data_IF_581258287591
#
_entry.id   IF_581258287591
#
_cell.length_a   1.000
_cell.length_b   1.000
_cell.length_c   1.000
_cell.angle_alpha   90.00
_cell.angle_beta   90.00
_cell.angle_gamma   90.00
#
_symmetry.space_group_name_H-M   'P 1'
#
loop_
_entity.id
_entity.type
_entity.pdbx_description
1 polymer ?
#
# COMPACT_ATOMS: atom_id res chain seq x y z
N UNK A 1 -23.22 -1.33 -29.76
CA UNK A 1 -24.00 -2.23 -28.81
C UNK A 1 -22.81 -2.34 -27.39
N UNK A 2 -23.78 -2.16 -26.59
CA UNK A 2 -23.15 -2.12 -25.12
C UNK A 2 -23.20 -3.48 -25.03
N UNK A 3 -22.17 -4.43 -24.87
CA UNK A 3 -21.94 -6.16 -24.45
C UNK A 3 -22.51 -6.02 -23.02
N UNK A 4 -23.62 -7.25 -23.06
CA UNK A 4 -24.42 -7.23 -21.77
C UNK A 4 -23.52 -8.93 -21.45
N UNK A 5 -22.71 -8.84 -20.39
CA UNK A 5 -22.00 -10.07 -19.55
C UNK A 5 -22.37 -10.21 -18.28
N UNK A 6 -22.29 -11.27 -17.98
CA UNK A 6 -22.92 -12.46 -16.94
C UNK A 6 -21.72 -13.10 -16.87
N UNK A 7 -21.39 -12.33 -15.33
CA UNK A 7 -20.18 -13.51 -14.43
C UNK A 7 -20.41 -13.63 -12.96
N UNK A 8 -20.03 -14.59 -12.36
CA UNK A 8 -19.62 -14.76 -10.63
C UNK A 8 -20.96 -14.19 -9.99
N UNK A 9 -22.41 -14.51 -10.93
CA UNK A 9 -23.36 -13.69 -9.79
C UNK A 9 -24.33 -12.31 -10.32
N UNK A 10 -22.98 -11.81 -11.28
CA UNK A 10 -23.17 -10.26 -11.66
C UNK A 10 -23.44 -10.03 -12.82
N UNK A 11 -23.95 -8.45 -13.74
CA UNK A 11 -24.53 -8.36 -14.79
C UNK A 11 -23.68 -7.23 -15.26
N UNK A 12 -23.11 -7.22 -16.07
CA UNK A 12 -22.29 -6.01 -17.04
C UNK A 12 -23.28 -5.25 -17.99
N UNK A 13 -23.47 -4.13 -17.19
CA UNK A 13 -24.31 -3.34 -18.62
C UNK A 13 -23.97 -1.74 -18.54
N UNK A 14 -23.83 -1.47 -19.97
CA UNK A 14 -23.76 0.27 -19.84
C UNK A 14 -22.28 0.49 -18.85
N UNK A 15 -21.01 0.00 -18.81
CA UNK A 15 -20.23 0.09 -18.14
C UNK A 15 -20.04 -0.11 -16.51
N UNK A 16 -21.32 -0.33 -16.36
CA UNK A 16 -21.38 -0.96 -14.46
C UNK A 16 -21.77 -2.59 -14.60
N UNK A 17 -21.44 -2.28 -13.60
CA UNK A 17 -21.97 -4.29 -12.76
C UNK A 17 -23.26 -4.03 -11.54
N UNK A 18 -23.89 -5.26 -11.80
CA UNK A 18 -25.32 -5.22 -11.12
C UNK A 18 -25.31 -6.25 -10.60
N UNK A 19 -25.90 -6.70 -9.64
CA UNK A 19 -26.66 -8.14 -9.21
C UNK A 19 -27.20 -8.65 -9.98
N UNK A 20 -26.80 -9.92 -10.04
CA UNK A 20 -27.83 -10.84 -11.21
C UNK A 20 -29.08 -10.96 -9.90
N UNK A 21 -29.01 -11.42 -8.85
CA UNK A 21 -29.85 -11.21 -7.96
C UNK A 21 -29.92 -10.57 -6.21
N UNK A 22 -30.99 -10.21 -5.46
CA UNK A 22 -30.43 -9.75 -4.03
C UNK A 22 -29.83 -10.19 -3.07
N UNK A 23 -29.91 -11.72 -3.19
CA UNK A 23 -29.41 -12.69 -2.48
C UNK A 23 -27.33 -12.89 -2.96
N UNK A 24 -27.47 -12.28 -3.94
CA UNK A 24 -26.10 -12.84 -4.60
C UNK A 24 -24.65 -12.67 -3.63
N UNK A 25 -24.62 -11.91 -2.60
CA UNK A 25 -23.51 -12.65 -1.58
C UNK A 25 -23.72 -13.26 -0.38
N UNK A 26 -25.49 -13.64 -0.51
CA UNK A 26 -25.57 -15.02 0.83
C UNK A 26 -25.22 -16.08 -0.19
N UNK A 27 -25.66 -16.15 -1.68
CA UNK A 27 -25.25 -17.36 -2.31
C UNK A 27 -23.78 -17.60 -2.02
N UNK A 28 -22.80 -16.93 -2.20
CA UNK A 28 -21.25 -16.89 -2.26
C UNK A 28 -20.54 -15.96 -1.36
N UNK A 29 -20.05 -15.47 -0.43
CA UNK A 29 -20.04 -14.98 0.34
C UNK A 29 -18.51 -13.90 0.10
N UNK A 30 -17.28 -14.77 -0.93
CA UNK A 30 -16.86 -14.50 -1.46
C UNK A 30 -16.67 -13.50 -2.41
N UNK A 31 -17.96 -13.32 -2.91
CA UNK A 31 -18.24 -12.44 -3.93
C UNK A 31 -17.74 -10.60 -3.50
N UNK A 32 -18.38 -11.04 -1.74
CA UNK A 32 -17.49 -9.22 -1.39
C UNK A 32 -16.71 -8.75 -1.37
N UNK A 33 -15.63 -9.65 -1.94
CA UNK A 33 -14.12 -9.37 -2.22
C UNK A 33 -13.97 -9.39 -3.71
N UNK A 34 -14.47 -10.18 -4.49
CA UNK A 34 -14.56 -10.86 -5.55
C UNK A 34 -14.96 -9.06 -6.77
N UNK A 35 -16.06 -9.20 -6.24
CA UNK A 35 -16.74 -8.04 -7.06
C UNK A 35 -15.73 -6.28 -7.35
N UNK A 36 -14.88 -6.47 -6.15
CA UNK A 36 -13.82 -5.13 -6.51
C UNK A 36 -12.32 -5.71 -7.74
N UNK A 37 -12.33 -7.29 -7.33
CA UNK A 37 -11.07 -7.54 -8.42
C UNK A 37 -12.14 -7.14 -10.20
N UNK A 38 -13.43 -7.74 -10.10
CA UNK A 38 -14.32 -7.96 -10.89
C UNK A 38 -14.43 -6.31 -11.76
N UNK A 39 -14.71 -5.57 -11.07
CA UNK A 39 -14.39 -3.88 -11.45
C UNK A 39 -13.08 -3.63 -11.79
N UNK A 40 -12.27 -3.58 -10.87
CA UNK A 40 -11.05 -3.41 -11.50
C UNK A 40 -10.47 -3.89 -13.07
N UNK A 41 -10.54 -5.28 -12.93
CA UNK A 41 -9.76 -5.93 -14.43
C UNK A 41 -10.48 -5.96 -15.70
N UNK A 42 -12.11 -5.43 -14.99
CA UNK A 42 -12.76 -4.79 -16.27
C UNK A 42 -13.15 -3.55 -16.53
N UNK A 43 -12.47 -2.36 -15.54
CA UNK A 43 -12.55 -1.22 -15.66
C UNK A 43 -13.55 -0.38 -16.10
N UNK A 44 -14.62 -1.64 -15.06
CA UNK A 44 -16.33 -1.55 -14.39
C UNK A 44 -16.58 -0.76 -13.08
N UNK A 45 -18.08 0.32 -13.41
CA UNK A 45 -18.00 0.69 -11.94
C UNK A 45 -19.41 -0.06 -11.29
N UNK A 46 -18.92 0.07 -9.75
CA UNK A 46 -20.35 -0.52 -9.36
C UNK A 46 -21.46 0.44 -9.60
N UNK A 47 -23.07 -0.64 -9.75
CA UNK A 47 -24.23 0.24 -10.10
C UNK A 47 -24.28 0.87 -8.40
N UNK A 48 -25.51 1.71 -8.71
CA UNK A 48 -25.83 2.39 -6.77
C UNK A 48 -26.56 0.98 -5.90
N UNK A 49 -27.20 0.17 -6.78
CA UNK A 49 -28.09 -0.95 -6.38
C UNK A 49 -27.62 -1.50 -5.85
N UNK A 50 -26.05 -1.93 -6.36
CA UNK A 50 -25.16 -3.04 -6.00
C UNK A 50 -24.45 -2.52 -4.57
N UNK A 51 -24.20 -1.53 -4.74
CA UNK A 51 -23.87 -0.93 -3.52
C UNK A 51 -24.29 -0.74 -2.28
N UNK A 52 -25.87 -0.83 -2.57
CA UNK A 52 -26.49 -0.83 -1.19
C UNK A 52 -26.66 -2.00 -0.71
N UNK A 53 -26.87 -3.04 -2.03
CA UNK A 53 -26.60 -4.82 -1.26
C UNK A 53 -25.59 -4.99 -0.99
N UNK A 54 -24.31 -4.57 -1.13
CA UNK A 54 -22.92 -4.80 -0.75
C UNK A 54 -23.31 -3.85 1.25
N UNK A 55 -23.53 -2.97 1.20
CA UNK A 55 -23.92 -2.79 2.83
C UNK A 55 -24.61 -3.42 3.91
N UNK A 56 -25.91 -4.12 2.92
CA UNK A 56 -26.89 -4.72 3.45
C UNK A 56 -26.21 -5.43 4.08
N UNK A 57 -25.03 -6.34 3.80
CA UNK A 57 -24.52 -7.54 3.56
C UNK A 57 -22.87 -7.31 4.51
N UNK A 58 -23.08 -6.60 5.16
CA UNK A 58 -21.49 -6.19 5.72
C UNK A 58 -21.35 -6.79 6.82
N UNK A 59 -22.04 -8.08 7.75
CA UNK A 59 -22.43 -8.55 8.72
C UNK A 59 -21.91 -10.17 8.25
N UNK A 60 -22.08 -10.15 7.00
CA UNK A 60 -21.05 -11.17 6.22
C UNK A 60 -19.54 -11.28 6.71
N UNK A 61 -18.87 -10.02 6.72
CA UNK A 61 -17.39 -10.18 7.08
C UNK A 61 -17.39 -10.14 8.27
N UNK A 62 -17.38 -11.52 8.76
CA UNK A 62 -17.09 -11.92 9.98
C UNK A 62 -15.62 -12.38 9.82
N UNK A 63 -14.99 -13.21 11.43
CA UNK A 63 -13.87 -13.94 11.18
C UNK A 63 -13.53 -14.85 10.43
N UNK A 64 -14.49 -15.88 10.22
CA UNK A 64 -14.53 -16.94 8.84
C UNK A 64 -14.00 -16.39 7.80
N UNK A 65 -14.77 -15.33 6.98
CA UNK A 65 -14.79 -14.45 6.02
C UNK A 65 -13.41 -13.80 5.86
N UNK A 66 -12.51 -13.23 6.75
CA UNK A 66 -11.75 -12.45 7.12
C UNK A 66 -10.24 -13.66 6.89
N UNK A 67 -10.38 -14.76 7.86
CA UNK A 67 -9.52 -16.25 7.86
C UNK A 67 -9.62 -16.95 6.50
N UNK A 68 -11.01 -16.22 5.47
CA UNK A 68 -10.65 -17.86 3.95
C UNK A 68 -9.05 -17.85 2.83
N UNK A 69 -9.10 -18.47 2.69
CA UNK A 69 -7.80 -18.79 1.79
C UNK A 69 -8.12 -18.20 0.33
N UNK A 70 -9.29 -18.37 0.08
CA UNK A 70 -9.70 -17.80 -0.96
C UNK A 70 -10.09 -16.49 -1.22
N UNK A 71 -10.52 -15.55 -0.48
CA UNK A 71 -10.76 -14.02 -0.05
C UNK A 71 -9.03 -13.63 0.14
N UNK A 72 -8.77 -14.28 0.98
CA UNK A 72 -6.88 -13.47 1.12
C UNK A 72 -6.44 -13.71 -0.49
N UNK A 73 -6.54 -15.03 -1.39
CA UNK A 73 -5.97 -14.74 -2.62
C UNK A 73 -6.32 -13.95 -3.58
N UNK A 74 -8.13 -13.80 -3.15
CA UNK A 74 -8.33 -12.61 -4.26
C UNK A 74 -8.39 -11.03 -3.81
N UNK A 75 -7.87 -10.77 -2.42
CA UNK A 75 -7.30 -9.68 -2.07
C UNK A 75 -5.73 -9.30 -2.38
N UNK A 76 -5.02 -10.30 -2.21
CA UNK A 76 -3.53 -10.26 -2.81
C UNK A 76 -3.43 -10.00 -4.68
N UNK A 77 -4.56 -10.66 -5.20
CA UNK A 77 -4.81 -10.66 -6.71
C UNK A 77 -5.11 -8.60 -6.77
N UNK A 78 -5.65 -8.52 -6.42
CA UNK A 78 -6.33 -6.98 -6.26
C UNK A 78 -5.30 -5.95 -6.30
N UNK A 79 -4.27 -6.21 -4.90
CA UNK A 79 -3.37 -5.34 -4.43
C UNK A 79 -1.98 -5.60 -5.43
N UNK A 80 -2.05 -6.87 -6.71
CA UNK A 80 -0.98 -7.46 -7.46
C UNK A 80 -1.05 -6.67 -8.48
N UNK A 81 -1.97 -5.61 -8.79
CA UNK A 81 -2.23 -5.52 -9.69
C UNK A 81 -1.48 -3.83 -10.91
N UNK A 82 -0.48 -3.68 -10.35
CA UNK A 82 0.25 -2.26 -10.72
C UNK A 82 -0.49 -1.35 -11.45
N UNK A 83 -0.45 -0.26 -11.13
CA UNK A 83 -1.31 1.07 -11.84
C UNK A 83 -2.49 1.12 -11.52
N UNK A 84 -3.21 0.12 -10.54
CA UNK A 84 -5.11 0.08 -10.60
C UNK A 84 -5.31 -0.18 -9.42
N UNK A 85 -4.48 -0.42 -8.12
CA UNK A 85 -4.92 -0.89 -6.66
C UNK A 85 -5.62 -0.15 -6.45
N UNK A 86 -4.93 1.58 -5.72
CA UNK A 86 -5.34 2.59 -5.32
C UNK A 86 -6.96 3.23 -5.50
N UNK A 87 -7.08 2.68 -7.15
CA UNK A 87 -9.29 2.75 -7.24
C UNK A 87 -9.51 1.53 -6.88
N UNK A 88 -9.35 0.69 -7.10
CA UNK A 88 -10.23 -0.67 -6.45
C UNK A 88 -9.72 -0.45 -4.57
N UNK A 89 -9.69 0.24 -4.04
CA UNK A 89 -8.79 -0.02 -2.54
C UNK A 89 -10.18 1.28 -2.73
N UNK A 90 -10.04 2.72 -2.80
CA UNK A 90 -11.18 3.46 -2.91
C UNK A 90 -12.29 3.07 -3.03
N UNK A 91 -12.60 1.94 -3.77
CA UNK A 91 -14.19 1.24 -3.93
C UNK A 91 -14.42 0.65 -2.92
N UNK A 92 -13.52 -0.26 -2.47
CA UNK A 92 -13.62 -0.96 -1.05
C UNK A 92 -13.98 -0.44 -0.03
N UNK A 93 -13.09 0.95 -0.04
CA UNK A 93 -13.40 2.06 1.34
C UNK A 93 -14.66 2.57 1.33
N UNK A 94 -15.29 2.85 0.21
CA UNK A 94 -16.52 4.23 0.16
C UNK A 94 -17.56 2.83 0.00
N UNK A 95 -17.37 2.02 -0.22
CA UNK A 95 -18.30 0.39 0.10
C UNK A 95 -18.58 0.12 1.58
N UNK A 96 -16.97 0.26 1.93
CA UNK A 96 -17.47 0.08 4.25
C UNK A 96 -16.61 -1.60 3.62
N UNK A 97 -16.15 -2.46 2.93
CA UNK A 97 -15.74 -3.41 3.32
C UNK A 97 -13.81 -3.16 3.73
N UNK A 98 -13.35 -2.27 2.90
CA UNK A 98 -11.89 -2.40 3.08
C UNK A 98 -11.52 -2.43 4.70
N UNK A 99 -12.56 -1.19 5.55
CA UNK A 99 -11.74 -1.40 7.34
C UNK A 99 -12.68 -2.55 7.74
N UNK A 100 -13.49 -3.26 7.47
CA UNK A 100 -14.17 -4.57 7.85
C UNK A 100 -13.26 -5.78 7.41
N UNK A 101 -12.67 -5.88 6.08
CA UNK A 101 -11.69 -6.90 5.74
C UNK A 101 -10.54 -6.83 6.47
N UNK A 102 -9.99 -5.53 6.71
CA UNK A 102 -8.71 -5.22 7.09
C UNK A 102 -9.00 -4.08 8.44
N UNK A 103 -9.20 -4.89 9.42
CA UNK A 103 -9.34 -4.03 10.63
C UNK A 103 -8.86 -2.85 10.98
N UNK A 104 -7.26 -3.38 11.10
CA UNK A 104 -6.02 -2.35 11.09
C UNK A 104 -6.06 -1.00 10.68
N UNK A 105 -6.64 -1.68 9.17
CA UNK A 105 -6.75 -0.27 8.12
C UNK A 105 -8.04 0.25 8.58
N UNK A 106 -9.07 -0.27 9.16
CA UNK A 106 -10.36 0.07 9.40
C UNK A 106 -10.37 1.16 10.86
N UNK A 107 -9.26 1.06 11.60
CA UNK A 107 -9.12 1.74 12.67
C UNK A 107 -8.69 3.12 12.22
N UNK A 108 -7.80 3.21 11.08
CA UNK A 108 -7.68 4.48 10.50
C UNK A 108 -9.17 5.80 9.76
N UNK A 109 -10.38 4.93 9.69
CA UNK A 109 -11.09 5.60 9.29
C UNK A 109 -11.56 7.01 10.12
N UNK A 110 -11.46 8.21 9.08
CA UNK A 110 -12.02 9.47 9.93
C UNK A 110 -10.84 10.07 11.37
N UNK A 111 -9.87 9.09 11.79
CA UNK A 111 -9.03 9.32 12.07
C UNK A 111 -8.20 10.48 11.90
N UNK A 112 -8.45 12.14 12.59
CA UNK A 112 -7.74 13.27 12.17
C UNK A 112 -6.41 13.17 13.58
N UNK A 113 -5.56 13.35 12.19
CA UNK A 113 -4.16 13.80 12.87
C UNK A 113 -3.94 15.33 13.39
N UNK A 114 -3.46 15.20 14.72
CA UNK A 114 -3.56 16.78 14.79
C UNK A 114 -1.98 17.31 14.70
N UNK A 115 -1.57 16.53 14.14
CA UNK A 115 0.16 17.16 13.35
C UNK A 115 -0.04 18.33 12.44
N UNK A 116 0.33 19.47 12.61
CA UNK A 116 0.37 20.43 11.57
C UNK A 116 0.43 20.61 10.27
N UNK A 117 0.93 19.29 9.74
CA UNK A 117 0.99 18.22 8.22
C UNK A 117 0.27 17.59 7.32
N UNK A 118 -0.68 17.46 8.42
CA UNK A 118 -1.61 16.53 7.94
C UNK A 118 -3.03 16.86 7.74
N UNK A 119 -3.01 16.91 6.13
CA UNK A 119 -4.57 17.69 5.71
C UNK A 119 -5.35 16.87 5.38
N UNK A 120 -4.93 15.38 5.46
CA UNK A 120 -6.37 14.64 5.70
C UNK A 120 -6.50 13.74 6.64
N UNK A 121 -7.88 13.36 6.69
CA UNK A 121 -7.84 11.44 7.72
C UNK A 121 -6.79 11.05 7.62
N UNK A 122 -6.25 9.73 8.24
CA UNK A 122 -5.33 8.78 7.81
C UNK A 122 -5.81 7.90 7.28
N UNK A 123 -6.65 7.48 6.86
CA UNK A 123 -7.56 6.15 5.81
C UNK A 123 -7.73 7.42 4.55
N UNK A 124 -7.85 8.42 4.42
CA UNK A 124 -7.86 9.23 3.18
C UNK A 124 -5.97 9.33 2.56
N UNK A 125 -5.03 9.93 3.42
CA UNK A 125 -3.98 9.87 3.66
C UNK A 125 -3.51 8.46 2.62
N UNK A 126 -3.65 7.47 3.34
CA UNK A 126 -3.15 5.84 3.15
C UNK A 126 -3.78 6.18 1.46
N UNK A 127 -4.96 5.83 1.52
CA UNK A 127 -5.40 5.50 0.18
C UNK A 127 -4.80 6.59 -0.91
N UNK A 128 -4.53 7.96 -0.90
CA UNK A 128 -3.74 9.05 -1.71
C UNK A 128 -2.13 7.94 -1.98
N UNK A 129 -1.74 7.67 -1.05
CA UNK A 129 -0.49 7.06 -1.27
C UNK A 129 -0.40 5.82 -1.88
N UNK A 130 -1.42 4.97 -2.18
CA UNK A 130 -2.00 4.40 -2.72
C UNK A 130 -2.02 4.65 -4.71
N UNK A 131 -2.87 5.62 -4.42
CA UNK A 131 -2.70 6.05 -5.70
C UNK A 131 -1.33 6.87 -6.87
N UNK A 132 -0.35 7.92 -5.80
CA UNK A 132 0.72 7.68 -5.67
C UNK A 132 1.79 6.82 -6.29
N UNK A 133 1.42 5.47 -5.80
CA UNK A 133 2.36 4.44 -6.52
C UNK A 133 2.06 4.36 -7.61
N UNK A 134 0.71 4.10 -7.94
CA UNK A 134 -0.08 3.48 -9.20
C UNK A 134 0.07 4.65 -10.40
N UNK A 135 0.33 5.65 -10.05
CA UNK A 135 0.65 7.00 -10.92
C UNK A 135 1.95 7.03 -11.73
N UNK A 136 2.66 5.95 -10.84
CA UNK A 136 4.75 5.18 -11.83
C UNK A 136 4.21 4.43 -12.31
N UNK A 137 2.93 3.43 -12.61
CA UNK A 137 2.99 3.16 -13.99
C UNK A 137 2.54 3.68 -15.18
N UNK A 138 1.94 4.98 -15.11
CA UNK A 138 1.61 5.56 -16.67
C UNK A 138 2.31 6.66 -16.82
N UNK A 139 2.88 6.79 -15.94
CA UNK A 139 3.80 8.81 -15.69
C UNK A 139 4.72 8.32 -17.05
N UNK A 140 4.92 10.11 -17.84
CA UNK A 140 6.22 10.04 -18.63
C UNK A 140 7.27 11.22 -17.73
N UNK A 141 6.62 11.95 -16.70
CA UNK A 141 7.68 12.72 -16.46
C UNK A 141 8.93 12.72 -15.92
N UNK A 142 10.02 12.91 -16.16
CA UNK A 142 11.31 12.83 -16.31
C UNK A 142 11.84 12.71 -14.56
N UNK A 143 11.20 13.58 -13.90
CA UNK A 143 11.69 13.92 -12.61
C UNK A 143 11.21 12.57 -11.87
N UNK A 144 10.20 11.44 -12.17
CA UNK A 144 9.67 10.28 -11.30
C UNK A 144 10.74 9.08 -12.22
N UNK A 145 11.63 9.40 -13.06
CA UNK A 145 12.08 8.54 -13.62
C UNK A 145 12.98 7.16 -12.49
N UNK A 146 13.69 7.39 -11.66
CA UNK A 146 14.08 6.48 -10.38
C UNK A 146 13.00 5.67 -10.31
N UNK A 147 11.73 6.28 -9.83
CA UNK A 147 11.08 5.79 -8.65
C UNK A 147 10.04 5.22 -9.89
N UNK A 148 10.12 5.09 -10.87
CA UNK A 148 9.01 4.29 -12.17
C UNK A 148 10.04 3.30 -12.49
N UNK A 149 11.31 3.28 -12.43
CA UNK A 149 12.26 2.15 -12.82
C UNK A 149 12.18 1.19 -11.91
N UNK A 150 12.11 1.50 -10.04
CA UNK A 150 11.98 0.25 -9.32
C UNK A 150 10.51 0.14 -9.30
N UNK A 151 9.67 0.88 -9.59
CA UNK A 151 8.25 0.42 -9.67
C UNK A 151 8.19 -0.96 -10.60
N UNK A 152 8.60 -0.63 -11.86
CA UNK A 152 8.23 -1.23 -13.02
C UNK A 152 9.15 -2.85 -12.42
N UNK A 153 10.15 -2.52 -12.30
CA UNK A 153 11.08 -3.89 -11.98
C UNK A 153 10.75 -4.45 -11.18
N UNK A 154 9.66 -4.12 -9.96
CA UNK A 154 8.72 -4.61 -8.54
C UNK A 154 8.35 -5.57 -9.06
N UNK A 155 8.73 -7.39 -8.27
CA UNK A 155 7.81 -7.76 -8.70
C UNK A 155 6.90 -8.42 -7.87
N UNK A 156 6.89 -8.34 -6.40
CA UNK A 156 5.99 -8.70 -5.76
C UNK A 156 5.11 -7.52 -4.85
N UNK A 157 4.16 -6.49 -5.82
CA UNK A 157 3.81 -5.41 -5.41
C UNK A 157 2.50 -5.66 -4.58
N UNK A 158 2.18 -7.07 -3.96
CA UNK A 158 1.30 -6.76 -2.65
C UNK A 158 1.93 -6.48 -1.68
N UNK A 159 3.07 -6.94 -1.44
CA UNK A 159 3.99 -6.44 -0.29
C UNK A 159 3.91 -5.01 0.11
N UNK A 160 4.37 -4.35 -1.06
CA UNK A 160 4.38 -2.87 -1.05
C UNK A 160 3.14 -2.56 -0.39
N UNK A 161 2.07 -2.33 -1.44
CA UNK A 161 0.63 -2.24 -1.18
C UNK A 161 0.12 -2.45 -0.01
N UNK A 162 -0.05 -3.91 0.77
CA UNK A 162 0.06 -3.99 1.76
C UNK A 162 0.97 -3.14 3.09
N UNK A 163 1.84 -3.35 2.72
CA UNK A 163 2.67 -2.15 3.88
C UNK A 163 2.12 -0.49 3.61
N UNK A 164 1.68 -0.10 2.20
CA UNK A 164 1.27 1.43 2.79
C UNK A 164 -0.26 1.18 3.21
N UNK A 165 -1.12 -0.17 3.22
CA UNK A 165 -2.21 -0.06 4.34
C UNK A 165 -2.05 -0.11 5.58
N UNK A 166 -1.07 -0.56 6.17
CA UNK A 166 -0.64 -0.68 7.49
C UNK A 166 0.59 0.65 7.87
N UNK A 167 1.44 1.08 6.88
CA UNK A 167 2.41 2.21 7.58
C UNK A 167 2.08 2.97 8.95
N UNK A 168 0.77 3.23 8.96
CA UNK A 168 0.29 4.40 9.99
C UNK A 168 -0.75 3.62 10.91
N UNK A 169 -0.94 2.06 10.74
CA UNK A 169 -1.88 1.55 11.25
C UNK A 169 -1.89 1.84 13.14
N UNK A 170 -0.37 2.14 13.76
CA UNK A 170 -0.08 1.89 14.77
C UNK A 170 -0.76 3.14 15.22
N UNK A 171 -1.09 4.25 14.85
CA UNK A 171 -1.67 5.84 15.09
C UNK A 171 -3.19 5.53 15.72
N UNK A 172 -3.28 4.49 15.38
CA UNK A 172 -5.08 4.50 15.93
C UNK A 172 -4.96 3.75 17.32
N UNK A 173 -4.14 3.14 18.07
CA UNK A 173 -4.18 2.91 19.44
C UNK A 173 -3.32 3.51 20.38
N UNK A 174 -3.19 4.84 20.23
CA UNK A 174 -2.87 5.86 21.12
C UNK A 174 -1.28 5.51 22.42
N UNK A 175 -0.89 4.60 21.72
CA UNK A 175 0.54 4.45 21.97
C UNK A 175 1.28 5.39 21.95
N UNK A 176 1.98 5.43 23.25
CA UNK A 176 3.31 6.32 23.00
C UNK A 176 4.09 5.71 22.37
N UNK A 177 4.16 4.76 21.55
CA UNK A 177 5.36 4.61 20.42
C UNK A 177 4.46 3.84 19.52
N UNK A 178 4.22 4.80 18.30
CA UNK A 178 3.12 4.14 17.63
C UNK A 178 3.82 2.98 16.29
N UNK A 179 5.40 3.27 16.10
CA UNK A 179 6.10 2.04 15.36
C UNK A 179 6.41 1.06 15.78
N UNK A 180 6.40 0.70 17.07
CA UNK A 180 5.97 -0.77 17.58
C UNK A 180 4.84 -1.53 17.80
N UNK A 181 3.68 -0.82 17.80
CA UNK A 181 2.25 -0.70 17.68
C UNK A 181 1.98 -1.53 16.13
N UNK A 182 2.44 -0.55 15.28
CA UNK A 182 2.32 -0.66 13.96
C UNK A 182 2.69 -2.03 13.39
N UNK A 183 4.23 -2.73 14.04
CA UNK A 183 4.71 -3.75 13.61
C UNK A 183 4.08 -5.15 14.18
N UNK A 184 3.38 -4.68 15.67
CA UNK A 184 2.84 -5.68 16.00
C UNK A 184 1.21 -6.17 15.17
N UNK A 185 0.93 -4.89 14.57
CA UNK A 185 0.00 -5.06 14.10
C UNK A 185 0.21 -5.83 12.47
N UNK A 186 0.95 -5.45 11.94
CA UNK A 186 1.48 -5.43 10.68
C UNK A 186 1.98 -7.61 10.92
N UNK A 187 2.42 -7.83 11.84
CA UNK A 187 2.89 -8.99 12.62
C UNK A 187 1.68 -10.04 12.18
N UNK A 188 0.10 -9.40 13.09
CA UNK A 188 -1.08 -10.14 12.89
C UNK A 188 -1.85 -10.39 11.74
N UNK A 189 -1.51 -9.16 10.98
CA UNK A 189 -2.15 -9.41 9.10
C UNK A 189 -0.62 -10.00 8.76
N UNK A 190 0.41 -10.68 8.69
CA UNK A 190 0.93 -11.61 8.15
C UNK A 190 0.71 -12.90 8.55
N UNK A 191 0.44 -13.37 9.63
CA UNK A 191 0.04 -14.43 10.18
C UNK A 191 -1.23 -14.59 9.45
N UNK A 192 -2.24 -13.70 9.36
CA UNK A 192 -3.56 -14.25 8.90
C UNK A 192 -3.24 -14.39 7.47
N UNK A 193 -2.75 -13.73 6.70
CA UNK A 193 -2.14 -13.68 5.42
C UNK A 193 -1.53 -14.86 4.96
N UNK A 194 -0.86 -15.29 5.98
CA UNK A 194 -0.12 -17.08 5.89
C UNK A 194 1.24 -16.52 4.78
N UNK A 195 1.73 -15.37 5.09
CA UNK A 195 2.83 -15.20 4.74
C UNK A 195 3.95 -16.17 4.73
N UNK A 196 4.53 -16.02 3.74
CA UNK A 196 5.89 -16.80 3.79
C UNK A 196 7.10 -15.60 4.23
N UNK A 197 8.41 -16.56 4.81
CA UNK A 197 9.12 -15.62 5.58
C UNK A 197 9.76 -14.77 5.24
N UNK A 198 10.05 -14.68 3.56
CA UNK A 198 10.54 -13.04 2.96
C UNK A 198 9.70 -12.20 2.66
N UNK A 199 8.14 -12.04 2.04
CA UNK A 199 7.38 -11.65 2.21
C UNK A 199 7.00 -10.82 3.85
N UNK A 200 6.73 -11.85 4.98
CA UNK A 200 6.71 -11.27 6.53
C UNK A 200 7.69 -10.41 6.66
N UNK A 201 9.20 -10.66 6.58
CA UNK A 201 10.21 -9.92 7.00
C UNK A 201 9.81 -8.40 6.21
N UNK A 202 10.21 -8.55 4.87
CA UNK A 202 9.96 -7.07 4.03
C UNK A 202 8.99 -6.24 4.42
N UNK A 203 7.70 -7.27 5.07
CA UNK A 203 6.66 -6.08 5.34
C UNK A 203 6.78 -5.49 6.79
N UNK A 204 7.25 -6.07 7.80
CA UNK A 204 7.63 -6.08 8.92
C UNK A 204 8.77 -4.98 8.86
N UNK A 205 9.70 -4.73 8.25
CA UNK A 205 10.86 -4.24 7.62
C UNK A 205 9.88 -2.69 6.93
N UNK A 206 9.48 -2.80 6.29
CA UNK A 206 9.03 -1.69 5.75
C UNK A 206 7.93 -0.65 6.83
N UNK A 207 6.54 -1.35 7.79
CA UNK A 207 5.76 -1.06 8.46
C UNK A 207 6.63 0.03 9.36
N UNK A 208 7.60 -0.90 9.76
CA UNK A 208 8.45 -0.81 11.22
C UNK A 208 9.50 0.62 11.00
N UNK A 209 9.93 0.78 9.35
CA UNK A 209 10.89 1.18 9.28
C UNK A 209 10.60 2.44 8.32
N UNK A 210 9.31 3.20 7.67
CA UNK A 210 8.86 3.64 6.91
C UNK A 210 9.47 5.31 6.69
N UNK A 211 9.73 5.56 7.83
CA UNK A 211 10.06 6.91 8.16
C UNK A 211 11.78 6.68 8.02
N UNK A 212 12.45 5.91 8.48
CA UNK A 212 13.90 5.97 8.56
C UNK A 212 14.85 6.65 7.21
N UNK A 213 14.22 6.05 5.90
CA UNK A 213 15.28 6.72 4.85
C UNK A 213 14.65 8.09 4.96
N UNK A 214 13.54 8.85 5.10
CA UNK A 214 13.63 10.49 5.44
C UNK A 214 14.16 10.97 6.75
N UNK A 215 14.11 10.16 7.55
CA UNK A 215 14.74 11.15 8.87
C UNK A 215 16.10 10.89 8.76
N UNK A 216 16.99 9.79 8.14
CA UNK A 216 18.22 10.14 7.82
C UNK A 216 18.56 10.95 6.93
N UNK A 217 18.10 10.68 5.53
CA UNK A 217 18.43 11.85 4.69
C UNK A 217 18.44 13.13 5.02
N UNK A 218 17.33 13.38 6.31
CA UNK A 218 16.94 15.09 6.38
C UNK A 218 17.21 15.53 7.64
N UNK A 219 18.27 13.94 8.38
CA UNK A 219 17.87 14.62 9.93
C UNK A 219 19.60 14.56 10.22
N UNK A 220 20.44 13.46 9.61
CA UNK A 220 21.55 13.12 9.55
C UNK A 220 22.66 13.73 9.10
N UNK A 221 24.17 13.33 9.31
CA UNK A 221 25.21 13.59 8.07
C UNK A 221 25.25 12.90 7.27
N UNK A 222 24.71 12.98 5.91
CA UNK A 222 24.52 11.82 4.81
C UNK A 222 25.94 11.93 4.13
N UNK A 223 26.85 13.11 4.63
CA UNK A 223 28.26 13.40 3.70
C UNK A 223 29.05 12.16 4.68
N UNK A 224 29.01 11.44 6.02
CA UNK A 224 29.44 10.88 6.62
C UNK A 224 29.68 9.46 6.26
N UNK A 225 30.61 8.58 5.39
CA UNK A 225 30.00 6.85 4.99
C UNK A 225 29.45 5.95 6.56
N UNK A 226 30.09 6.99 7.89
CA UNK A 226 29.43 5.80 9.01
C UNK A 226 27.75 5.72 8.75
N UNK A 227 27.42 7.23 8.24
CA UNK A 227 25.56 7.00 8.43
C UNK A 227 25.38 6.18 7.13
N UNK A 228 25.90 5.94 5.94
CA UNK A 228 25.17 5.35 5.32
C UNK A 228 25.15 3.85 5.39
N UNK A 229 26.56 3.61 5.91
CA UNK A 229 27.15 2.20 6.35
C UNK A 229 26.24 1.28 7.47
N UNK A 230 25.61 2.53 8.36
CA UNK A 230 24.74 2.26 9.67
C UNK A 230 23.00 2.35 8.51
N UNK A 231 22.69 2.84 8.13
CA UNK A 231 21.52 2.63 7.11
C UNK A 231 21.70 1.51 6.49
N UNK A 232 22.61 1.35 5.63
CA UNK A 232 22.79 0.27 4.44
C UNK A 232 22.55 -1.28 5.43
N UNK A 233 23.14 -1.06 6.50
CA UNK A 233 23.13 -2.25 7.52
C UNK A 233 21.39 -2.57 7.72
N UNK A 234 21.02 -1.66 8.42
CA UNK A 234 19.84 -1.73 8.73
C UNK A 234 18.58 -1.82 7.59
N UNK A 235 19.00 -1.70 6.63
CA UNK A 235 17.69 -1.78 5.38
C UNK A 235 18.67 -3.59 4.95
N UNK A 236 19.96 -3.89 4.84
CA UNK A 236 19.94 -5.17 4.73
C UNK A 236 20.03 -5.73 3.05
N UNK A 237 19.26 -5.18 2.34
CA UNK A 237 19.29 -5.76 1.19
C UNK A 237 18.85 -4.29 -0.12
N UNK A 238 19.32 -4.71 -1.23
CA UNK A 238 18.49 -3.93 -2.68
C UNK A 238 17.37 -3.53 -2.30
N UNK A 239 16.36 -5.05 -2.57
CA UNK A 239 15.07 -5.30 -2.55
C UNK A 239 14.88 -4.42 -1.41
N UNK A 240 14.83 -4.61 -0.03
CA UNK A 240 14.35 -4.07 0.82
C UNK A 240 14.64 -2.45 0.56
N UNK A 241 16.00 -1.60 0.42
CA UNK A 241 15.87 -0.16 0.21
C UNK A 241 14.95 0.06 -1.03
N UNK A 242 14.69 -0.31 -2.07
CA UNK A 242 13.94 -0.54 -3.43
C UNK A 242 12.48 -0.36 -2.75
N UNK A 243 11.99 -0.76 -2.14
CA UNK A 243 10.37 -0.71 -1.50
C UNK A 243 10.59 0.58 -0.32
N UNK A 244 11.46 0.20 0.39
CA UNK A 244 11.72 1.66 1.15
C UNK A 244 11.12 3.04 0.86
N UNK A 245 12.26 2.97 -0.65
CA UNK A 245 12.36 3.98 -1.42
C UNK A 245 10.98 4.43 -1.94
N UNK A 246 10.37 3.49 -2.72
CA UNK A 246 8.93 3.74 -2.96
C UNK A 246 7.94 4.04 -2.35
N UNK A 247 8.03 3.80 -1.21
CA UNK A 247 7.25 3.80 0.22
C UNK A 247 7.06 5.21 0.68
N UNK A 248 8.62 5.73 1.23
CA UNK A 248 9.22 6.79 1.46
C UNK A 248 8.36 8.15 -0.16
N UNK A 249 8.63 7.98 -1.12
CA UNK A 249 8.33 8.43 -2.22
C UNK A 249 6.69 8.38 -2.19
N UNK A 250 6.16 8.08 -2.03
CA UNK A 250 4.35 7.70 -2.12
C UNK A 250 4.08 8.43 -0.93
N UNK A 251 4.48 8.00 0.55
CA UNK A 251 4.12 8.54 1.73
C UNK A 251 3.94 9.88 1.78
N UNK A 252 5.14 10.61 1.51
CA UNK A 252 5.25 12.53 1.50
C UNK A 252 4.44 12.75 0.22
N UNK A 253 4.33 12.25 -1.12
CA UNK A 253 3.39 12.77 -2.02
C UNK A 253 1.61 12.90 -1.39
N UNK A 254 1.51 11.84 -0.71
CA UNK A 254 0.10 11.30 -0.32
C UNK A 254 -0.10 12.75 0.94
N UNK A 255 0.87 12.75 1.14
CA UNK A 255 0.48 14.12 2.57
C UNK A 255 0.09 15.32 2.14
N UNK A 256 1.30 15.99 1.35
CA UNK A 256 1.10 16.91 0.45
C UNK A 256 2.38 17.23 -0.67
N UNK A 257 1.54 17.32 -1.92
CA UNK A 257 2.46 17.29 -3.64
C UNK A 257 2.83 18.98 -2.88
N UNK A 258 2.44 19.32 -2.89
CA UNK A 258 3.22 20.97 -2.52
C UNK A 258 4.69 20.76 -1.37
N UNK A 259 4.53 20.00 -0.52
CA UNK A 259 5.77 19.57 0.44
C UNK A 259 6.70 19.18 -0.25
N UNK A 260 6.46 18.09 -1.72
CA UNK A 260 7.30 17.60 -2.43
C UNK A 260 7.97 18.57 -3.41
N UNK A 261 9.60 18.88 -2.62
CA UNK A 261 10.55 19.92 -3.53
C UNK A 261 11.54 18.85 -3.50
N UNK A 262 12.40 19.70 -4.81
CA UNK A 262 13.79 19.31 -5.20
C UNK A 262 15.17 19.46 -3.58
N UNK A 263 14.57 20.44 -3.17
CA UNK A 263 15.76 20.27 -1.72
C UNK A 263 15.10 19.30 -0.91
N UNK A 264 14.26 18.38 -0.75
CA UNK A 264 13.94 17.59 -0.02
C UNK A 264 13.76 16.27 -0.31
N UNK A 265 13.82 16.43 -1.64
CA UNK A 265 14.31 15.02 -2.54
C UNK A 265 15.81 14.75 -2.83
N UNK A 266 16.47 15.70 -3.09
CA UNK A 266 17.51 15.35 -3.29
C UNK A 266 18.14 14.52 -2.35
N UNK A 267 18.51 14.98 -1.08
CA UNK A 267 19.16 13.97 -0.23
C UNK A 267 18.56 12.86 -0.03
N UNK A 268 17.59 12.34 -0.36
CA UNK A 268 16.61 11.01 -0.16
C UNK A 268 17.02 10.39 -1.36
N UNK A 269 17.43 11.05 -2.62
CA UNK A 269 18.08 10.33 -3.58
C UNK A 269 19.68 9.76 -3.54
N UNK A 270 20.68 10.63 -2.39
CA UNK A 270 21.51 10.57 -2.63
C UNK A 270 21.81 9.29 -1.55
N UNK A 271 21.42 9.43 -0.32
CA UNK A 271 21.14 8.29 0.41
C UNK A 271 20.72 6.69 -0.19
N UNK A 272 19.78 7.08 -1.04
CA UNK A 272 19.64 6.22 -1.59
C UNK A 272 20.55 5.61 -2.65
N UNK A 273 21.30 6.08 -3.00
CA UNK A 273 22.20 6.02 -4.39
C UNK A 273 23.95 5.36 -3.53
N UNK A 274 24.16 6.36 -2.51
CA UNK A 274 24.87 5.81 -1.31
C UNK A 274 25.15 4.62 -0.80
N UNK A 275 23.70 3.74 -0.92
CA UNK A 275 23.15 2.80 0.11
C UNK A 275 22.99 1.43 -1.15
N UNK A 276 22.57 1.83 -2.17
CA UNK A 276 22.52 1.01 -3.08
C UNK A 276 24.31 0.37 -3.31
N UNK A 277 25.03 1.64 -3.53
CA UNK A 277 26.53 1.02 -3.69
C UNK A 277 27.16 0.46 -2.99
N UNK A 278 26.81 0.79 -1.80
CA UNK A 278 27.26 -0.11 -0.56
C UNK A 278 26.59 -1.71 -0.37
N UNK A 279 25.51 -1.39 -0.81
CA UNK A 279 24.89 -2.87 -1.05
C UNK A 279 25.53 -3.95 -2.04
N UNK A 280 25.53 -3.54 -3.14
CA UNK A 280 26.45 -3.73 -4.02
C UNK A 280 27.72 -4.06 -4.19
N UNK A 281 28.58 -3.39 -3.72
CA UNK A 281 29.69 -3.41 -3.51
C UNK A 281 30.38 -2.56 -1.98
N UNK A 282 30.70 -3.08 -1.06
CA UNK A 282 31.07 -2.56 0.05
C UNK A 282 32.65 -2.38 0.23
N UNK A 283 33.48 -2.72 -0.55
CA UNK A 283 35.01 -2.39 -1.35
C UNK A 283 35.39 -1.20 -1.60
N UNK A 284 34.62 -1.48 -2.41
CA UNK A 284 34.36 -0.22 -3.62
C UNK A 284 34.10 1.12 -3.22
N UNK A 285 32.88 0.78 -2.46
CA UNK A 285 32.18 2.32 -1.54
C UNK A 285 32.96 2.54 -0.77
N UNK A 286 34.20 1.76 0.55
CA UNK A 286 35.10 1.99 1.02
C UNK A 286 36.08 2.74 0.51
N UNK A 287 36.52 2.17 -0.31
CA UNK A 287 37.87 2.51 -1.63
C UNK A 287 37.22 3.77 -2.05
N UNK A 288 36.24 4.39 -2.41
CA UNK A 288 36.08 5.72 -3.18
C UNK A 288 35.93 7.13 -2.03
N UNK A 289 35.34 6.51 -0.61
CA UNK A 289 35.88 7.37 0.44
C UNK A 289 36.90 7.10 1.38
N UNK A 290 37.63 6.80 1.10
CA UNK A 290 39.13 6.83 1.87
C UNK A 290 39.96 8.53 0.85
#
# INVERSE_FOLDING_TARGET
KYKVENFDGFISKNNRIYPASEEVFREDPGRLIRIFQHAQVRHLRLAPELTEIIKSNWKIINRVFRYSDSNRDTFEAILSRKGEVGGALRNMHSSGILGRYLPEFGALTNLVQHEFFHRYSADEHTLRVTEELDKLAVGEDKRNRLYRGIYNEMEDPFVLYLAVLLHDAGRALNSSNHEDAGATLAQSVARRFSLKTKRRKLLLFLVNSHLELWRTANTKNIDDPATIIKFAKMVGSVRSLNYLMLLTYADSRGTDLRSWTETKEAPLRFLYYETLEYLEDADSFSARRK
#
